data_IF_958916861213
#
_entry.id   IF_958916861213
#
_cell.length_a   1.000
_cell.length_b   1.000
_cell.length_c   1.000
_cell.angle_alpha   90.00
_cell.angle_beta   90.00
_cell.angle_gamma   90.00
#
_symmetry.space_group_name_H-M   'P 1'
#
loop_
_entity.id
_entity.type
_entity.pdbx_description
1 polymer ?
#
# COMPACT_ATOMS: atom_id res chain seq x y z
N UNK A 1 19.52 30.36 12.22
CA UNK A 1 19.08 29.17 12.63
C UNK A 1 20.09 28.60 12.47
N UNK A 2 20.65 27.72 13.35
CA UNK A 2 21.78 26.84 13.60
C UNK A 2 21.36 25.69 13.24
N UNK A 3 22.15 24.58 12.73
CA UNK A 3 21.72 23.33 11.86
C UNK A 3 21.01 22.63 13.21
N UNK A 4 21.19 22.69 14.52
CA UNK A 4 20.71 21.97 15.55
C UNK A 4 19.40 22.27 15.81
N UNK A 5 18.80 23.91 15.36
CA UNK A 5 17.13 23.82 15.47
C UNK A 5 16.93 23.68 14.49
N UNK A 6 17.21 23.10 13.37
CA UNK A 6 16.66 22.73 12.09
C UNK A 6 16.35 20.95 12.39
N UNK A 7 16.78 20.38 12.51
CA UNK A 7 16.90 19.27 13.05
C UNK A 7 15.90 18.48 14.30
N UNK A 8 15.79 19.96 15.27
CA UNK A 8 15.00 19.70 16.40
C UNK A 8 13.68 19.77 15.38
N UNK A 9 13.12 20.84 14.92
CA UNK A 9 12.14 21.36 14.17
C UNK A 9 11.53 19.94 12.85
N UNK A 10 12.44 19.65 12.45
CA UNK A 10 12.28 18.21 11.37
C UNK A 10 11.97 17.24 12.95
N UNK A 11 12.53 16.78 13.68
CA UNK A 11 12.04 15.85 14.62
C UNK A 11 10.53 16.19 15.23
N UNK A 12 9.97 17.33 15.64
CA UNK A 12 9.13 17.80 16.15
C UNK A 12 7.86 17.75 15.36
N UNK A 13 8.15 18.02 14.14
CA UNK A 13 7.40 17.88 13.03
C UNK A 13 6.77 16.80 12.56
N UNK A 14 7.83 15.25 13.05
CA UNK A 14 7.34 13.65 12.91
C UNK A 14 7.00 13.15 14.27
N UNK A 15 6.46 13.97 15.47
CA UNK A 15 5.89 13.77 16.21
C UNK A 15 7.06 12.61 17.02
N UNK A 16 8.07 13.00 16.97
CA UNK A 16 9.80 12.34 17.86
C UNK A 16 9.74 13.12 19.28
N UNK A 17 9.28 14.39 19.65
CA UNK A 17 8.88 15.44 20.95
C UNK A 17 8.15 15.42 21.32
N UNK A 18 7.01 15.29 20.94
CA UNK A 18 5.33 15.87 21.34
C UNK A 18 4.76 14.70 20.31
N UNK A 19 4.52 13.40 21.34
CA UNK A 19 3.58 12.53 20.62
C UNK A 19 2.13 13.36 20.06
N UNK A 20 1.50 12.33 18.63
CA UNK A 20 0.55 13.09 18.45
C UNK A 20 -0.61 12.46 18.92
N UNK A 21 -1.72 13.04 18.48
CA UNK A 21 -3.17 12.07 19.13
C UNK A 21 -3.25 11.29 19.06
N UNK A 22 -2.97 10.83 18.17
CA UNK A 22 -3.61 9.22 17.18
C UNK A 22 -2.49 8.82 16.34
N UNK A 23 -2.96 7.76 15.29
CA UNK A 23 -2.21 7.18 14.16
C UNK A 23 -2.51 7.82 13.17
N UNK A 24 -4.30 8.14 12.92
CA UNK A 24 -4.60 8.90 12.10
C UNK A 24 -3.89 10.37 11.77
N UNK A 25 -3.47 10.84 12.79
CA UNK A 25 -3.00 12.56 12.99
C UNK A 25 -1.87 11.92 11.87
N UNK A 26 -1.08 11.23 12.86
CA UNK A 26 0.21 10.80 12.10
C UNK A 26 0.00 10.59 10.77
N UNK A 27 -0.61 9.58 10.62
CA UNK A 27 -0.41 9.15 8.75
C UNK A 27 -0.94 10.78 7.89
N UNK A 28 -1.94 11.41 8.40
CA UNK A 28 -2.16 12.55 7.42
C UNK A 28 -1.25 13.35 7.71
N UNK A 29 -0.68 13.72 8.76
CA UNK A 29 0.54 14.60 8.54
C UNK A 29 2.04 14.58 8.13
N UNK A 30 1.86 13.15 7.73
CA UNK A 30 3.49 12.68 7.69
C UNK A 30 3.19 11.93 6.19
N UNK A 31 2.14 12.56 5.41
CA UNK A 31 0.99 11.48 4.34
C UNK A 31 1.00 9.84 3.60
N UNK A 32 1.45 9.46 5.01
CA UNK A 32 1.25 7.73 5.06
C UNK A 32 2.80 7.60 5.40
N UNK A 33 2.59 6.26 6.13
CA UNK A 33 3.78 5.64 6.93
C UNK A 33 4.23 4.76 5.94
N UNK A 34 5.83 3.98 5.30
CA UNK A 34 6.49 3.27 4.59
C UNK A 34 5.44 1.53 5.28
N UNK A 35 5.06 0.89 4.78
CA UNK A 35 4.44 -0.47 5.38
C UNK A 35 5.12 -1.48 4.50
N UNK A 36 6.02 -1.32 4.30
CA UNK A 36 6.31 -2.25 3.13
C UNK A 36 6.96 -3.89 4.36
N UNK A 37 7.19 -3.83 5.43
CA UNK A 37 7.44 -3.85 6.66
C UNK A 37 6.11 -3.31 7.75
N UNK A 38 5.06 -4.21 7.49
CA UNK A 38 3.98 -3.85 8.29
C UNK A 38 4.34 -3.70 10.03
N UNK A 39 4.81 -4.52 10.72
CA UNK A 39 5.59 -4.40 11.93
C UNK A 39 6.54 -3.00 11.98
N UNK A 40 7.21 -2.77 11.32
CA UNK A 40 7.90 -1.43 11.13
C UNK A 40 6.86 -0.87 11.56
N UNK A 41 5.74 -0.66 10.34
CA UNK A 41 4.96 0.59 10.22
C UNK A 41 4.24 1.17 11.57
N UNK A 42 4.18 0.25 12.57
CA UNK A 42 3.35 -0.14 13.72
C UNK A 42 3.96 0.13 14.70
N UNK A 43 5.66 -0.29 14.71
CA UNK A 43 5.86 0.48 15.59
C UNK A 43 6.93 2.05 15.24
N UNK A 44 6.69 2.27 14.17
CA UNK A 44 6.93 3.88 14.02
C UNK A 44 5.63 4.88 14.28
N UNK A 45 4.14 4.14 14.63
CA UNK A 45 3.02 4.55 15.12
C UNK A 45 3.18 4.40 16.72
N UNK A 46 3.96 3.75 17.10
CA UNK A 46 3.98 3.19 18.68
C UNK A 46 4.69 4.53 19.07
N UNK A 47 6.26 4.98 18.38
CA UNK A 47 6.84 5.87 18.81
C UNK A 47 6.15 7.47 18.69
N UNK A 48 5.03 7.70 17.84
CA UNK A 48 5.25 8.71 17.37
C UNK A 48 3.48 9.15 18.40
N UNK A 49 3.03 8.24 18.36
CA UNK A 49 2.16 8.12 19.57
C UNK A 49 2.03 7.92 21.07
N UNK A 50 3.01 7.56 21.14
CA UNK A 50 3.87 7.30 22.67
C UNK A 50 3.21 5.93 22.88
N UNK A 51 2.36 5.64 22.40
CA UNK A 51 1.27 4.48 22.41
C UNK A 51 1.60 3.37 21.92
N UNK A 52 0.37 1.69 22.19
CA UNK A 52 0.69 0.78 21.04
C UNK A 52 -0.54 1.01 20.16
N UNK A 53 -0.06 0.95 18.88
CA UNK A 53 -1.52 1.51 17.68
C UNK A 53 -2.92 0.17 18.18
N UNK A 54 -4.04 1.35 17.72
CA UNK A 54 -5.29 0.67 17.82
C UNK A 54 -5.14 -0.06 16.54
N UNK A 55 -5.45 -1.34 16.58
CA UNK A 55 -5.35 -2.31 15.25
C UNK A 55 -7.20 -2.23 15.02
N UNK A 56 -7.84 -1.76 15.55
CA UNK A 56 -9.05 -1.75 14.73
C UNK A 56 -9.58 -0.76 13.99
N UNK A 57 -9.19 0.80 14.67
CA UNK A 57 -8.78 2.04 14.06
C UNK A 57 -8.57 1.80 12.85
N UNK A 58 -6.70 1.11 12.92
CA UNK A 58 -6.07 1.26 11.76
C UNK A 58 -6.75 0.24 10.61
N UNK A 59 -7.16 -1.16 10.93
CA UNK A 59 -8.32 -2.00 10.15
C UNK A 59 -9.62 -0.99 9.61
N UNK A 60 -10.17 0.21 10.20
CA UNK A 60 -11.55 0.73 9.43
C UNK A 60 -10.95 1.72 9.11
N UNK A 61 -10.02 2.87 9.13
CA UNK A 61 -9.54 3.90 9.15
C UNK A 61 -8.12 4.36 8.27
N UNK A 62 -7.50 2.83 7.58
CA UNK A 62 -6.59 3.10 6.94
C UNK A 62 -6.35 1.85 5.94
N UNK A 63 -5.79 2.49 4.79
CA UNK A 63 -5.74 1.82 3.62
C UNK A 63 -4.15 1.09 3.46
N UNK A 64 -3.63 0.00 3.68
CA UNK A 64 -2.16 -0.38 3.09
C UNK A 64 -2.45 -0.56 1.42
N UNK A 65 -1.74 0.66 0.81
CA UNK A 65 -1.26 0.46 -0.93
C UNK A 65 -0.20 0.60 -1.53
N UNK A 66 0.13 0.29 -2.56
CA UNK A 66 1.01 1.41 -3.98
C UNK A 66 0.59 2.40 -3.63
N UNK A 67 1.82 3.56 -3.70
CA UNK A 67 1.68 4.84 -3.68
C UNK A 67 2.86 5.25 -4.46
N UNK A 68 3.57 6.86 -3.22
CA UNK A 68 4.55 7.45 -4.20
C UNK A 68 5.93 6.61 -4.38
N UNK A 69 6.36 6.93 -5.41
CA UNK A 69 7.78 5.81 -5.89
C UNK A 69 7.58 4.43 -6.05
N UNK A 70 6.58 3.58 -6.23
CA UNK A 70 5.81 2.28 -5.97
C UNK A 70 6.13 1.77 -4.91
N UNK A 71 6.25 2.20 -3.85
CA UNK A 71 6.37 1.49 -2.46
C UNK A 71 5.21 1.47 -1.89
N UNK A 72 5.03 0.58 -0.48
CA UNK A 72 3.62 0.45 0.18
C UNK A 72 3.83 1.18 0.77
N UNK A 73 2.78 1.77 1.07
CA UNK A 73 2.17 2.91 2.11
C UNK A 73 1.40 2.85 2.97
N UNK A 74 1.27 2.56 4.56
CA UNK A 74 -0.01 2.62 4.86
C UNK A 74 -0.39 4.13 5.34
N UNK A 75 -1.70 4.90 4.87
CA UNK A 75 -2.53 5.40 4.82
C UNK A 75 -3.86 6.19 5.29
N UNK A 76 -4.13 7.06 5.85
CA UNK A 76 -5.55 7.60 6.20
C UNK A 76 -6.13 7.42 4.92
N UNK A 77 -7.62 6.58 5.41
CA UNK A 77 -8.67 6.03 4.64
C UNK A 77 -9.21 7.62 3.47
N UNK A 78 -9.58 8.37 4.52
CA UNK A 78 -9.96 9.13 3.47
C UNK A 78 -8.92 10.32 3.08
N UNK A 79 -7.65 10.07 2.82
CA UNK A 79 -6.64 10.75 1.94
C UNK A 79 -6.24 9.65 0.40
N UNK A 80 -7.26 8.62 0.51
CA UNK A 80 -7.02 7.73 -0.28
C UNK A 80 -7.65 8.40 -1.94
N UNK A 81 -8.68 9.47 -1.89
CA UNK A 81 -8.34 10.06 -3.39
C UNK A 81 -7.35 10.48 -3.95
N UNK A 82 -6.46 11.20 -2.73
CA UNK A 82 -5.03 11.75 -2.95
C UNK A 82 -4.07 10.96 -4.04
N UNK A 83 -4.09 9.50 -3.28
CA UNK A 83 -3.45 8.86 -3.83
C UNK A 83 -3.74 8.03 -5.30
N UNK A 84 -5.43 7.70 -5.20
CA UNK A 84 -5.69 7.54 -6.62
C UNK A 84 -5.59 8.45 -7.94
N UNK A 85 -4.34 8.61 -8.01
CA UNK A 85 -4.34 9.42 -8.99
C UNK A 85 -4.67 8.64 -10.58
N UNK A 86 -6.10 9.07 -10.62
CA UNK A 86 -6.46 8.84 -12.50
C UNK A 86 -6.53 7.75 -12.79
N UNK A 87 -5.57 6.65 -12.55
CA UNK A 87 -5.38 5.22 -12.90
C UNK A 87 -4.15 5.35 -13.61
N UNK A 88 -3.42 6.44 -13.94
CA UNK A 88 -2.18 6.98 -15.06
C UNK A 88 -1.15 7.20 -14.25
N UNK A 89 -0.91 6.51 -12.35
CA UNK A 89 0.26 6.25 -12.38
C UNK A 89 1.01 5.90 -13.16
N UNK A 90 2.50 6.00 -13.19
CA UNK A 90 3.36 5.62 -13.52
C UNK A 90 3.86 4.30 -13.66
N UNK A 91 3.40 3.66 -12.11
CA UNK A 91 3.30 2.52 -11.22
C UNK A 91 2.25 1.41 -11.78
N UNK A 92 1.28 1.79 -12.26
CA UNK A 92 0.51 0.70 -12.74
C UNK A 92 0.96 0.67 -14.40
N UNK A 93 1.82 0.68 -14.65
CA UNK A 93 2.16 0.26 -15.93
C UNK A 93 0.88 -0.26 -16.97
N UNK A 94 0.19 0.20 -18.10
CA UNK A 94 -0.88 -0.40 -18.81
C UNK A 94 -0.57 -1.82 -18.99
N UNK A 95 -1.43 -2.72 -18.84
CA UNK A 95 -1.44 -3.89 -19.61
C UNK A 95 -0.73 -3.99 -20.46
N UNK A 96 0.00 -3.50 -21.32
CA UNK A 96 0.09 -3.37 -22.74
C UNK A 96 1.88 -3.46 -22.67
N UNK A 97 2.13 -2.43 -21.69
CA UNK A 97 3.63 -2.71 -22.05
C UNK A 97 4.24 -3.75 -21.21
N UNK A 98 5.02 -4.89 -22.06
CA UNK A 98 5.70 -6.23 -22.09
C UNK A 98 7.23 -5.64 -22.09
N UNK A 99 7.69 -6.11 -20.85
CA UNK A 99 9.32 -6.59 -21.14
C UNK A 99 9.33 -8.03 -21.65
N UNK A 100 10.36 -8.33 -22.13
CA UNK A 100 10.66 -9.11 -23.07
C UNK A 100 10.97 -10.96 -22.32
N UNK A 101 11.13 -10.57 -21.04
CA UNK A 101 10.94 -11.10 -19.49
C UNK A 101 9.72 -11.47 -18.94
N UNK A 102 8.65 -10.81 -19.64
CA UNK A 102 6.79 -10.99 -19.15
C UNK A 102 6.58 -12.67 -19.73
N UNK A 103 6.32 -13.48 -18.58
CA UNK A 103 5.93 -14.77 -18.41
C UNK A 103 4.44 -14.90 -19.05
N UNK A 104 4.00 -13.47 -18.88
CA UNK A 104 2.60 -13.23 -19.08
C UNK A 104 2.37 -12.48 -20.22
N UNK A 105 1.22 -12.93 -21.23
CA UNK A 105 1.12 -12.31 -22.84
C UNK A 105 0.28 -11.06 -22.14
N UNK A 106 0.30 -9.98 -22.46
CA UNK A 106 -1.14 -8.30 -22.28
C UNK A 106 -2.37 -9.05 -22.25
N UNK A 107 -2.70 -9.98 -23.18
CA UNK A 107 -3.90 -10.52 -23.54
C UNK A 107 -4.54 -11.58 -22.14
N UNK A 108 -2.99 -12.08 -21.44
CA UNK A 108 -3.50 -13.25 -20.41
C UNK A 108 -3.77 -12.26 -18.89
N UNK A 109 -2.97 -11.28 -19.00
CA UNK A 109 -2.55 -10.30 -17.88
C UNK A 109 -4.29 -9.26 -18.22
N UNK A 110 -4.76 -9.05 -19.07
CA UNK A 110 -6.07 -8.35 -19.01
C UNK A 110 -7.12 -9.07 -18.47
N UNK A 111 -6.95 -10.53 -19.09
CA UNK A 111 -8.22 -11.45 -18.07
C UNK A 111 -7.71 -11.93 -17.08
N UNK A 112 -6.78 -12.30 -16.23
CA UNK A 112 -6.52 -12.61 -15.02
C UNK A 112 -7.18 -11.40 -14.11
N UNK A 113 -6.45 -9.65 -14.95
CA UNK A 113 -7.23 -8.67 -14.11
C UNK A 113 -8.82 -8.67 -13.65
N UNK A 114 -9.43 -8.91 -15.41
CA UNK A 114 -10.74 -8.89 -15.10
C UNK A 114 -11.83 -10.18 -13.83
N UNK A 115 -10.54 -11.62 -14.01
CA UNK A 115 -11.23 -11.93 -13.50
C UNK A 115 -10.84 -11.77 -11.66
N UNK A 116 -9.82 -11.03 -11.26
CA UNK A 116 -9.57 -10.77 -10.33
C UNK A 116 -10.58 -9.67 -9.74
N UNK A 117 -10.94 -8.60 -10.38
CA UNK A 117 -11.34 -7.31 -10.70
C UNK A 117 -13.20 -7.90 -9.81
N UNK A 118 -14.01 -8.79 -10.91
CA UNK A 118 -14.59 -9.22 -11.07
C UNK A 118 -15.19 -10.08 -9.27
N UNK A 119 -13.70 -10.55 -8.61
CA UNK A 119 -13.93 -11.36 -7.06
C UNK A 119 -13.83 -10.41 -5.99
N UNK A 120 -12.73 -9.39 -6.75
CA UNK A 120 -12.93 -8.42 -5.45
C UNK A 120 -14.27 -7.63 -5.27
N UNK A 121 -15.11 -7.41 -6.26
CA UNK A 121 -16.17 -6.36 -6.40
C UNK A 121 -17.54 -7.74 -5.70
N UNK A 122 -17.62 -8.83 -5.60
CA UNK A 122 -17.99 -10.16 -4.88
C UNK A 122 -17.47 -9.85 -3.38
N UNK A 123 -16.24 -9.58 -3.00
CA UNK A 123 -15.63 -9.15 -1.81
C UNK A 123 -14.60 -9.84 -1.31
N UNK A 124 -14.30 -11.00 -2.43
CA UNK A 124 -13.15 -11.57 -2.25
C UNK A 124 -11.86 -11.07 -2.53
N UNK A 125 -10.82 -10.71 -1.14
CA UNK A 125 -9.71 -9.32 -1.67
C UNK A 125 -8.24 -10.32 -0.86
N UNK A 126 -9.02 -11.89 -0.30
CA UNK A 126 -7.07 -12.44 0.15
C UNK A 126 -5.81 -12.85 -1.38
N UNK A 127 -5.47 -12.38 -0.91
CA UNK A 127 -4.23 -13.02 -1.87
C UNK A 127 -4.14 -14.85 -1.96
N UNK A 128 -4.50 -15.53 -1.31
CA UNK A 128 -4.73 -16.82 -1.33
C UNK A 128 -5.91 -17.28 -2.06
N UNK A 129 -6.89 -16.83 -1.88
CA UNK A 129 -7.93 -16.64 -2.57
C UNK A 129 -8.47 -16.67 -3.86
N UNK A 130 -7.30 -15.74 -4.34
CA UNK A 130 -7.40 -14.95 -5.77
C UNK A 130 -6.74 -15.57 -6.32
N UNK A 131 -5.00 -16.01 -5.96
CA UNK A 131 -4.55 -17.32 -6.57
C UNK A 131 -5.33 -18.38 -7.12
N UNK A 132 -5.77 -19.41 -5.81
CA UNK A 132 -6.68 -20.18 -5.95
C UNK A 132 -8.04 -19.73 -7.19
N UNK A 133 -8.68 -18.66 -6.98
CA UNK A 133 -9.44 -18.27 -8.50
C UNK A 133 -9.01 -18.50 -9.79
N UNK A 134 -7.62 -17.86 -9.82
CA UNK A 134 -6.84 -17.37 -11.20
C UNK A 134 -6.47 -19.39 -11.75
N UNK A 135 -5.84 -19.74 -10.62
CA UNK A 135 -5.73 -21.48 -11.17
C UNK A 135 -6.55 -22.20 -11.40
N UNK A 136 -8.19 -21.82 -11.43
CA UNK A 136 -9.37 -22.58 -11.32
C UNK A 136 -9.76 -22.29 -12.92
N UNK A 137 -9.03 -21.20 -13.30
CA UNK A 137 -9.08 -20.47 -14.54
C UNK A 137 -8.10 -20.50 -15.70
N UNK A 138 -7.28 -21.96 -15.10
CA UNK A 138 -5.98 -21.98 -16.08
C UNK A 138 -4.86 -21.27 -16.30
N UNK A 139 -4.59 -20.79 -14.84
CA UNK A 139 -3.40 -20.28 -14.15
C UNK A 139 -2.02 -21.06 -14.29
N UNK A 140 -1.34 -21.05 -14.58
CA UNK A 140 -0.30 -22.12 -14.47
C UNK A 140 1.05 -21.60 -13.69
N UNK A 141 1.61 -22.37 -12.89
CA UNK A 141 2.97 -22.23 -11.94
C UNK A 141 3.61 -21.00 -12.29
N UNK A 142 4.14 -20.99 -13.00
CA UNK A 142 5.02 -19.83 -13.92
C UNK A 142 3.81 -18.78 -14.12
N UNK A 143 3.38 -18.64 -15.11
CA UNK A 143 1.93 -17.39 -14.56
C UNK A 143 1.97 -16.77 -13.14
N UNK A 144 1.70 -17.71 -12.32
CA UNK A 144 1.47 -17.00 -10.63
C UNK A 144 2.30 -16.71 -10.38
N UNK A 145 3.99 -16.98 -10.59
CA UNK A 145 4.93 -16.65 -9.88
C UNK A 145 4.90 -15.06 -10.38
N UNK A 146 4.79 -14.62 -11.99
CA UNK A 146 5.14 -13.37 -12.74
C UNK A 146 3.41 -12.24 -12.40
N UNK A 147 2.71 -13.27 -11.70
CA UNK A 147 1.19 -12.15 -11.44
C UNK A 147 1.08 -11.77 -10.04
N UNK A 148 1.96 -12.35 -9.27
CA UNK A 148 1.98 -12.42 -7.58
C UNK A 148 2.77 -12.23 -6.41
N UNK A 149 3.97 -12.06 -7.57
CA UNK A 149 5.12 -12.14 -6.74
C UNK A 149 5.94 -10.65 -6.97
#
# INVERSE_FOLDING_TARGET
MQIDDILLLRMNRQYLFVPAEDELTVLRSLCGLQAQFYGNCLHALRLRCGKAPDEDILRTSAVKMWTLRGTLHLIALDDLPLFLYDGRSHFLRPCDTMSDDDRLSAARKRELAAIILDAAKKGCGGRKELRLLCRGHGMTDDEEQSAFD
#
